data_IF_263150171756
#
_entry.id   IF_263150171756
#
_cell.length_a   1.000
_cell.length_b   1.000
_cell.length_c   1.000
_cell.angle_alpha   90.00
_cell.angle_beta   90.00
_cell.angle_gamma   90.00
#
_symmetry.space_group_name_H-M   'P 1'
#
loop_
_entity.id
_entity.type
_entity.pdbx_description
1 polymer ?
#
# COMPACT_ATOMS: atom_id res chain seq x y z
N UNK A 1 -51.72 47.09 -0.46
CA UNK A 1 -52.08 45.52 0.48
C UNK A 1 -51.58 44.48 0.03
N UNK A 2 -50.34 44.13 0.16
CA UNK A 2 -50.11 42.75 1.28
C UNK A 2 -50.35 41.58 0.70
N UNK A 3 -48.77 40.67 0.35
CA UNK A 3 -48.09 40.91 1.46
C UNK A 3 -47.31 38.97 0.98
N UNK A 4 -45.58 39.42 0.95
CA UNK A 4 -45.52 38.07 0.87
C UNK A 4 -45.51 37.38 1.58
N UNK A 5 -45.51 35.48 1.64
CA UNK A 5 -44.07 35.12 2.19
C UNK A 5 -44.15 33.68 1.78
N UNK A 6 -42.61 33.33 1.31
CA UNK A 6 -41.92 32.08 1.38
C UNK A 6 -42.32 30.78 2.11
N UNK A 7 -42.22 30.06 1.42
CA UNK A 7 -42.13 28.19 2.42
C UNK A 7 -40.81 28.22 2.51
N UNK A 8 -41.42 27.65 4.30
CA UNK A 8 -40.25 27.12 4.99
C UNK A 8 -40.14 25.69 5.03
N UNK A 9 -39.78 24.35 5.06
CA UNK A 9 -39.27 23.32 5.52
C UNK A 9 -39.28 23.50 6.93
N UNK A 10 -39.70 22.59 8.07
CA UNK A 10 -39.03 21.78 9.38
C UNK A 10 -38.73 20.50 9.34
N UNK A 11 -37.67 20.75 10.09
CA UNK A 11 -36.60 19.45 10.38
C UNK A 11 -37.36 19.19 11.76
N UNK A 12 -36.64 17.94 12.41
CA UNK A 12 -37.19 17.15 14.05
C UNK A 12 -38.28 16.72 14.36
N UNK A 13 -37.79 15.12 14.96
CA UNK A 13 -38.10 15.06 16.43
C UNK A 13 -39.61 14.23 16.72
N UNK A 14 -39.32 13.04 16.33
CA UNK A 14 -39.93 12.11 17.00
C UNK A 14 -39.31 10.57 17.97
N UNK A 15 -38.81 11.18 19.32
CA UNK A 15 -38.61 9.94 20.46
C UNK A 15 -39.81 9.89 20.98
N UNK A 16 -40.40 8.44 21.09
CA UNK A 16 -41.45 7.37 21.61
C UNK A 16 -42.99 7.77 22.48
N UNK A 17 -43.34 6.78 22.11
CA UNK A 17 -44.39 5.90 22.88
C UNK A 17 -45.14 5.00 21.96
N UNK A 18 -45.23 4.30 21.81
CA UNK A 18 -46.29 3.41 22.71
C UNK A 18 -46.30 1.66 22.90
N UNK A 19 -47.01 1.66 23.81
CA UNK A 19 -46.80 -0.18 25.01
C UNK A 19 -46.87 -1.20 24.04
N UNK A 20 -46.37 -1.82 24.70
CA UNK A 20 -46.54 -3.60 25.78
C UNK A 20 -48.09 -4.21 25.23
N UNK A 21 -48.08 -5.25 24.84
CA UNK A 21 -49.34 -6.61 24.91
C UNK A 21 -48.17 -8.00 25.36
N UNK A 22 -48.87 -8.50 26.23
CA UNK A 22 -48.76 -9.87 27.06
C UNK A 22 -48.30 -11.22 26.39
N UNK A 23 -46.67 -11.33 26.85
CA UNK A 23 -47.33 -13.17 28.17
C UNK A 23 -47.28 -14.00 27.47
N UNK A 24 -46.36 -15.11 27.65
CA UNK A 24 -46.26 -16.39 27.90
C UNK A 24 -45.63 -17.08 28.76
N UNK A 25 -45.68 -17.50 29.52
CA UNK A 25 -45.47 -18.09 30.72
C UNK A 25 -45.55 -19.52 30.93
N UNK A 26 -44.27 -20.44 31.31
CA UNK A 26 -44.30 -22.11 31.82
C UNK A 26 -42.96 -22.30 31.03
N UNK A 27 -42.16 -22.73 31.73
CA UNK A 27 -41.63 -22.85 33.31
C UNK A 27 -40.23 -22.88 33.62
N UNK A 28 -39.53 -22.38 34.66
CA UNK A 28 -38.65 -22.20 35.50
C UNK A 28 -38.88 -23.44 36.96
N UNK A 29 -37.99 -24.70 36.95
CA UNK A 29 -37.77 -26.01 37.78
C UNK A 29 -36.52 -25.63 38.41
N UNK A 30 -36.29 -24.76 39.76
CA UNK A 30 -35.04 -25.13 40.17
C UNK A 30 -33.31 -24.94 40.39
N UNK A 31 -33.07 -24.01 41.58
CA UNK A 31 -32.11 -24.51 42.45
C UNK A 31 -31.47 -23.49 42.59
N UNK A 32 -31.13 -22.80 43.51
CA UNK A 32 -30.32 -21.91 44.45
C UNK A 32 -29.35 -22.37 45.28
N UNK A 33 -27.92 -22.22 45.08
CA UNK A 33 -27.03 -22.42 46.24
C UNK A 33 -26.17 -21.00 46.38
N UNK A 34 -26.29 -20.46 47.22
CA UNK A 34 -25.23 -19.44 47.94
C UNK A 34 -23.98 -19.70 48.43
N UNK A 35 -23.01 -19.51 49.08
CA UNK A 35 -22.69 -17.89 49.31
C UNK A 35 -20.91 -17.73 49.23
N UNK A 36 -20.18 -16.84 49.13
CA UNK A 36 -19.28 -15.73 49.75
C UNK A 36 -17.73 -16.55 50.19
N UNK A 37 -17.07 -15.75 49.40
CA UNK A 37 -15.70 -15.09 50.11
C UNK A 37 -14.80 -15.89 50.73
N UNK A 38 -13.22 -15.59 50.62
CA UNK A 38 -12.20 -14.94 49.91
C UNK A 38 -10.94 -14.92 50.36
N UNK A 39 -9.90 -14.54 49.77
CA UNK A 39 -8.28 -14.72 50.07
C UNK A 39 -7.60 -15.43 50.41
N UNK A 40 -6.72 -15.04 49.45
CA UNK A 40 -5.03 -15.78 49.81
C UNK A 40 -3.75 -16.24 50.26
N UNK A 41 -3.65 -16.85 50.92
CA UNK A 41 -1.92 -16.39 51.89
C UNK A 41 -1.06 -17.95 51.33
N UNK A 42 -0.06 -18.05 50.58
CA UNK A 42 1.08 -18.06 50.53
C UNK A 42 1.44 -19.39 51.52
N UNK A 43 2.60 -20.61 51.25
CA UNK A 43 3.86 -20.90 51.24
C UNK A 43 4.17 -22.21 50.92
N UNK A 44 5.23 -22.23 50.11
CA UNK A 44 6.26 -23.47 49.88
C UNK A 44 6.54 -24.81 49.75
N UNK A 45 6.65 -25.54 49.06
CA UNK A 45 7.75 -26.52 49.10
C UNK A 45 8.34 -27.22 47.72
N UNK A 46 9.43 -27.15 47.29
CA UNK A 46 10.89 -27.51 46.35
C UNK A 46 10.52 -28.80 45.49
N UNK A 47 11.07 -28.26 44.88
CA UNK A 47 11.71 -29.44 43.73
C UNK A 47 10.68 -30.94 43.31
N UNK A 48 10.06 -30.76 41.53
CA UNK A 48 10.51 -31.88 41.13
C UNK A 48 10.88 -31.63 39.56
N UNK A 49 12.13 -31.83 39.17
CA UNK A 49 12.87 -31.35 37.97
C UNK A 49 12.43 -32.57 36.65
N UNK A 50 11.72 -32.11 35.57
CA UNK A 50 11.99 -32.45 34.77
C UNK A 50 12.41 -32.32 33.16
N UNK A 51 13.25 -32.67 32.72
CA UNK A 51 14.20 -32.20 32.07
C UNK A 51 13.54 -31.48 30.44
N UNK A 52 14.25 -30.11 29.76
CA UNK A 52 14.03 -30.31 28.54
C UNK A 52 13.76 -30.43 27.56
N UNK A 53 12.65 -29.67 27.12
CA UNK A 53 12.63 -29.10 25.74
C UNK A 53 13.26 -27.98 25.57
N UNK A 54 13.75 -27.35 24.11
CA UNK A 54 14.68 -26.43 23.71
C UNK A 54 14.58 -25.19 24.11
N UNK A 55 15.39 -24.50 24.56
CA UNK A 55 15.06 -23.19 25.12
C UNK A 55 14.13 -22.30 23.82
N UNK A 56 13.33 -21.73 24.44
CA UNK A 56 12.42 -20.67 23.24
C UNK A 56 12.95 -19.25 23.94
N UNK A 57 13.72 -18.61 23.17
CA UNK A 57 14.59 -17.79 23.35
C UNK A 57 13.64 -16.66 23.57
N UNK A 58 13.65 -16.29 24.88
CA UNK A 58 13.10 -14.84 25.43
C UNK A 58 13.52 -13.65 24.54
N UNK A 59 12.93 -13.68 23.49
CA UNK A 59 13.51 -12.01 22.38
C UNK A 59 13.00 -11.05 23.89
N UNK A 60 14.35 -10.07 24.30
CA UNK A 60 13.76 -8.74 25.28
C UNK A 60 14.07 -8.13 24.41
N UNK A 61 12.75 -7.09 24.61
CA UNK A 61 12.35 -5.94 23.87
C UNK A 61 12.87 -4.67 24.65
N UNK A 62 12.86 -3.65 23.74
CA UNK A 62 13.10 -1.85 24.39
C UNK A 62 11.78 -1.55 24.90
N UNK A 63 11.31 -1.25 25.70
CA UNK A 63 9.97 -0.80 26.77
C UNK A 63 9.13 -0.16 25.85
N UNK A 64 9.96 1.00 25.02
CA UNK A 64 9.10 1.71 23.70
C UNK A 64 8.30 1.17 22.57
N UNK A 65 9.13 -0.23 22.22
CA UNK A 65 8.52 -1.04 21.79
C UNK A 65 7.74 -1.80 22.07
N UNK A 66 7.54 -2.30 23.31
CA UNK A 66 6.36 -3.26 23.60
C UNK A 66 5.34 -2.67 24.11
N UNK A 67 5.48 -0.72 24.72
CA UNK A 67 4.47 -0.01 24.25
C UNK A 67 3.39 -0.28 23.17
N UNK A 68 4.48 0.27 22.16
CA UNK A 68 3.78 0.42 20.80
C UNK A 68 2.91 -0.86 20.12
N UNK A 69 3.34 -1.99 20.76
CA UNK A 69 2.90 -3.38 20.23
C UNK A 69 1.50 -3.99 21.02
N UNK A 70 2.10 -3.33 22.50
CA UNK A 70 0.71 -3.22 23.15
C UNK A 70 -0.57 -2.37 22.84
N UNK A 71 -0.06 -1.14 22.35
CA UNK A 71 -1.42 -0.71 22.00
C UNK A 71 -1.94 -0.70 20.85
N UNK A 72 -1.28 -0.96 19.65
CA UNK A 72 -1.57 -1.71 18.36
C UNK A 72 -2.49 -2.90 18.30
N UNK A 73 -1.83 -3.88 19.00
CA UNK A 73 -2.08 -5.31 19.52
C UNK A 73 -3.30 -5.17 20.68
N UNK A 74 -3.88 -4.12 21.44
CA UNK A 74 -5.14 -3.52 21.72
C UNK A 74 -6.10 -3.48 20.76
N UNK A 75 -5.71 -2.73 20.19
CA UNK A 75 -7.07 -2.17 18.84
C UNK A 75 -7.12 -3.74 17.59
N UNK A 76 -6.11 -4.14 17.66
CA UNK A 76 -6.52 -5.52 17.25
C UNK A 76 -7.56 -6.39 17.81
N UNK A 77 -7.37 -6.28 19.44
CA UNK A 77 -8.62 -7.10 19.83
C UNK A 77 -9.82 -6.87 19.28
N UNK A 78 -9.60 -5.28 19.77
CA UNK A 78 -11.07 -4.23 19.57
C UNK A 78 -11.33 -4.40 18.23
N UNK A 79 -10.73 -4.51 17.45
CA UNK A 79 -11.60 -4.23 15.90
C UNK A 79 -11.85 -5.94 15.34
N UNK A 80 -11.30 -6.59 16.28
CA UNK A 80 -12.21 -8.48 16.20
C UNK A 80 -13.19 -8.38 16.65
N UNK A 81 -13.61 -7.93 17.36
CA UNK A 81 -14.55 -7.26 18.84
C UNK A 81 -15.96 -6.72 17.96
N UNK A 82 -15.44 -5.67 17.12
CA UNK A 82 -15.98 -4.60 16.67
C UNK A 82 -17.29 -5.45 15.59
N UNK A 83 -18.52 -4.93 15.95
CA UNK A 83 -19.46 -5.91 15.40
C UNK A 83 -19.96 -4.92 13.70
N UNK A 84 -19.06 -3.53 13.96
CA UNK A 84 -19.38 -2.69 12.44
C UNK A 84 -18.18 -1.51 12.32
N UNK A 85 -18.09 -1.34 11.31
CA UNK A 85 -16.94 -0.34 10.87
C UNK A 85 -17.13 0.91 11.58
N UNK A 86 -18.42 1.36 12.25
CA UNK A 86 -18.11 2.60 13.28
C UNK A 86 -17.69 2.62 14.40
N UNK A 87 -17.49 1.26 14.86
CA UNK A 87 -17.11 1.02 16.25
C UNK A 87 -15.37 0.70 15.61
N UNK A 88 -14.89 -0.20 14.72
CA UNK A 88 -13.63 0.02 14.19
C UNK A 88 -13.13 1.43 14.30
N UNK A 89 -13.87 2.13 13.34
CA UNK A 89 -13.31 3.52 13.26
C UNK A 89 -13.08 4.13 14.24
N UNK A 90 -13.80 3.80 15.46
CA UNK A 90 -13.64 4.37 16.86
C UNK A 90 -12.24 3.84 17.53
N UNK A 91 -12.15 2.94 17.55
CA UNK A 91 -10.62 2.07 17.79
C UNK A 91 -9.66 2.43 17.35
N UNK A 92 -9.46 2.93 15.72
CA UNK A 92 -8.72 3.38 15.22
C UNK A 92 -8.14 4.72 15.90
N UNK A 93 -9.05 5.83 15.97
CA UNK A 93 -9.09 7.15 15.89
C UNK A 93 -8.47 7.34 17.58
N UNK A 94 -9.02 6.34 18.38
CA UNK A 94 -8.48 5.91 20.01
C UNK A 94 -6.69 5.96 19.91
N UNK A 95 -6.51 4.30 19.27
CA UNK A 95 -5.20 3.95 18.72
C UNK A 95 -4.28 4.78 18.70
N UNK A 96 -4.52 5.66 17.48
CA UNK A 96 -3.83 6.58 16.84
C UNK A 96 -3.62 7.83 17.84
N UNK A 97 -4.53 7.77 18.64
CA UNK A 97 -4.10 8.83 20.04
C UNK A 97 -3.10 8.61 21.07
N UNK A 98 -3.47 6.96 21.61
CA UNK A 98 -2.74 6.72 22.50
C UNK A 98 -1.20 6.61 21.30
N UNK A 99 -1.20 6.02 20.51
CA UNK A 99 0.18 6.30 19.77
C UNK A 99 0.86 7.28 19.87
N UNK A 100 0.16 8.31 19.41
CA UNK A 100 0.82 10.22 19.46
C UNK A 100 0.95 10.69 20.77
N UNK A 101 0.35 9.99 21.95
CA UNK A 101 0.54 10.77 23.30
C UNK A 101 2.14 9.56 23.84
N UNK A 102 2.29 8.84 23.56
CA UNK A 102 3.38 7.69 23.90
C UNK A 102 4.62 8.37 22.95
N UNK A 103 4.44 8.15 21.51
CA UNK A 103 5.46 8.22 20.66
C UNK A 103 6.28 9.94 20.60
N UNK A 104 6.45 10.33 21.60
CA UNK A 104 7.31 11.72 22.30
C UNK A 104 8.59 11.91 20.59
N UNK A 105 9.24 10.99 20.67
CA UNK A 105 10.44 10.26 19.10
C UNK A 105 9.75 9.69 17.88
N UNK A 106 9.69 9.76 17.11
CA UNK A 106 9.63 8.60 15.97
C UNK A 106 11.00 8.24 15.88
N UNK A 107 12.38 8.52 16.09
CA UNK A 107 13.51 7.76 15.80
C UNK A 107 13.33 6.70 17.31
N UNK A 108 13.74 5.97 16.90
CA UNK A 108 13.81 4.35 17.78
C UNK A 108 14.94 3.42 17.42
N UNK A 109 15.73 2.97 18.47
CA UNK A 109 17.10 1.94 18.96
C UNK A 109 16.72 1.16 19.37
N UNK A 110 17.68 0.10 18.99
CA UNK A 110 17.51 -1.08 19.36
C UNK A 110 16.37 -2.16 19.32
N UNK A 111 15.28 -2.00 18.47
CA UNK A 111 14.01 -2.92 18.53
C UNK A 111 14.55 -4.01 17.82
N UNK A 112 13.09 -5.15 18.00
CA UNK A 112 13.58 -6.16 18.10
C UNK A 112 12.65 -7.12 17.02
N UNK A 113 12.73 -7.31 15.66
CA UNK A 113 11.73 -7.71 14.39
C UNK A 113 12.25 -9.09 14.06
N UNK A 114 11.56 -9.71 13.42
CA UNK A 114 11.38 -11.26 12.51
C UNK A 114 11.43 -10.49 11.31
N UNK A 115 12.34 -10.87 10.38
CA UNK A 115 12.20 -10.39 9.28
C UNK A 115 11.61 -11.62 8.08
N UNK A 116 10.71 -10.42 7.26
CA UNK A 116 9.22 -11.14 6.60
C UNK A 116 9.67 -11.16 5.37
N UNK A 117 10.66 -9.52 4.73
CA UNK A 117 10.99 -9.94 3.50
C UNK A 117 12.55 -9.13 3.78
N UNK A 118 13.17 -10.03 2.67
CA UNK A 118 14.14 -9.18 2.41
C UNK A 118 14.20 -9.28 0.72
N UNK A 119 14.54 -7.84 -0.29
CA UNK A 119 14.27 -7.90 -1.51
C UNK A 119 14.63 -6.94 -1.87
N UNK A 120 14.80 -6.54 -3.41
CA UNK A 120 15.15 -5.41 -3.81
C UNK A 120 14.37 -4.57 -4.77
N UNK A 121 14.25 -3.68 -5.32
CA UNK A 121 13.27 -3.07 -5.74
C UNK A 121 13.75 -3.05 -7.53
N UNK A 122 12.68 -2.38 -8.85
CA UNK A 122 13.91 -2.57 -10.09
C UNK A 122 14.96 -1.47 -10.17
N UNK A 123 15.46 -0.57 -9.00
CA UNK A 123 17.03 -0.18 -9.07
C UNK A 123 17.89 -0.32 -8.26
N UNK A 124 17.45 -1.93 -7.96
CA UNK A 124 18.33 -2.72 -7.08
C UNK A 124 18.52 -1.83 -5.00
N UNK A 125 17.59 -0.80 -5.28
CA UNK A 125 17.76 -0.55 -3.68
C UNK A 125 17.14 -1.71 -2.69
N UNK A 126 17.82 -2.50 -1.83
CA UNK A 126 16.84 -2.98 -0.63
C UNK A 126 15.96 -2.54 -0.52
N UNK A 127 14.74 -3.54 0.09
CA UNK A 127 13.57 -3.21 0.37
C UNK A 127 13.41 -4.80 1.66
N UNK A 128 13.08 -3.94 2.72
CA UNK A 128 12.61 -4.55 4.02
C UNK A 128 11.76 -4.27 4.83
N UNK A 129 11.44 -5.98 5.07
CA UNK A 129 9.72 -6.12 6.28
C UNK A 129 10.16 -6.55 7.21
N UNK A 130 9.91 -5.77 8.40
CA UNK A 130 10.26 -7.05 9.61
C UNK A 130 9.26 -6.86 10.35
N UNK A 131 8.05 -8.19 11.08
CA UNK A 131 7.46 -8.10 11.56
C UNK A 131 7.60 -8.08 13.11
N UNK A 132 7.23 -7.20 14.13
CA UNK A 132 7.64 -6.73 15.24
C UNK A 132 6.20 -7.41 16.57
N UNK A 133 5.70 -7.81 15.99
CA UNK A 133 4.79 -8.78 16.72
C UNK A 133 3.43 -9.13 15.95
N UNK A 134 2.56 -10.47 16.25
CA UNK A 134 1.66 -10.56 15.15
C UNK A 134 1.11 -9.83 14.54
N UNK A 135 0.79 -9.50 13.23
CA UNK A 135 -0.03 -8.81 12.50
C UNK A 135 0.43 -6.95 12.56
N UNK A 136 1.76 -7.10 12.97
CA UNK A 136 1.94 -5.38 12.98
C UNK A 136 3.68 -5.79 12.67
N UNK A 137 3.94 -5.01 11.38
CA UNK A 137 4.99 -4.83 10.22
C UNK A 137 5.30 -3.28 10.39
N UNK A 138 6.99 -3.14 9.85
CA UNK A 138 7.39 -2.30 9.95
C UNK A 138 7.93 -2.44 8.85
N UNK A 139 8.42 -1.37 7.51
CA UNK A 139 8.35 -1.53 6.37
C UNK A 139 9.12 -0.55 5.43
N UNK A 140 10.01 -0.73 4.65
CA UNK A 140 10.50 0.42 3.71
C UNK A 140 9.41 0.12 2.65
N UNK A 141 9.49 1.37 1.94
CA UNK A 141 8.55 1.28 0.85
C UNK A 141 8.98 0.01 -0.45
N UNK A 142 8.23 -0.34 -1.10
CA UNK A 142 9.03 -1.23 -2.43
C UNK A 142 8.91 -0.84 -3.62
N UNK A 143 8.83 0.97 -3.61
CA UNK A 143 9.35 1.58 -5.07
C UNK A 143 9.57 2.98 -4.48
N UNK A 144 10.55 3.45 -5.32
CA UNK A 144 10.89 4.96 -5.40
C UNK A 144 10.36 5.80 -5.44
N UNK A 145 9.05 5.87 -6.05
CA UNK A 145 7.86 6.47 -6.41
C UNK A 145 7.13 6.89 -4.92
N UNK A 146 5.96 6.02 -4.31
CA UNK A 146 5.96 6.37 -3.35
C UNK A 146 7.10 6.49 -1.62
N UNK A 147 7.80 6.25 -2.30
CA UNK A 147 8.83 6.43 -1.28
C UNK A 147 9.96 8.18 -0.98
N UNK A 148 9.54 8.59 -2.33
CA UNK A 148 10.00 10.26 -2.35
C UNK A 148 10.35 11.38 -1.24
N UNK A 149 8.56 11.00 -0.26
CA UNK A 149 8.24 11.43 0.68
C UNK A 149 9.15 10.67 1.59
N UNK A 150 9.72 9.63 2.01
CA UNK A 150 9.95 9.27 3.08
C UNK A 150 11.24 8.60 3.11
N UNK A 151 12.04 8.44 1.97
CA UNK A 151 13.16 7.82 1.31
C UNK A 151 13.93 6.64 2.36
N UNK A 152 12.98 5.82 2.43
CA UNK A 152 13.16 4.70 3.36
C UNK A 152 13.69 3.53 2.38
N UNK A 153 13.81 3.03 0.80
CA UNK A 153 14.56 2.17 0.41
C UNK A 153 15.88 2.34 0.78
N UNK A 154 16.61 1.26 0.89
CA UNK A 154 18.25 1.56 1.31
C UNK A 154 19.14 1.13 0.23
N UNK A 155 19.75 2.35 0.31
CA UNK A 155 20.97 2.60 -0.73
C UNK A 155 21.68 1.70 -0.85
N UNK A 156 22.07 0.75 -2.57
CA UNK A 156 23.38 0.21 -2.25
C UNK A 156 24.54 0.51 -1.72
N UNK A 157 25.49 0.02 -1.06
CA UNK A 157 26.71 0.41 -0.58
C UNK A 157 26.92 0.92 0.72
N UNK A 158 25.38 0.87 1.29
CA UNK A 158 25.45 1.34 2.40
C UNK A 158 25.20 0.32 3.47
N UNK A 159 25.78 1.03 5.12
CA UNK A 159 25.96 -0.60 5.93
C UNK A 159 24.55 -1.13 6.34
N UNK A 160 23.36 -0.65 6.40
CA UNK A 160 22.71 -1.13 6.35
C UNK A 160 21.85 -2.46 5.20
N UNK A 161 22.38 -1.91 3.69
CA UNK A 161 22.09 -2.53 2.96
C UNK A 161 23.18 -3.78 2.78
N UNK A 162 24.32 -3.85 2.87
CA UNK A 162 25.46 -4.51 3.58
C UNK A 162 24.78 -5.95 3.87
N UNK A 163 24.36 -5.19 5.02
CA UNK A 163 24.03 -6.18 6.52
C UNK A 163 22.45 -7.12 6.05
N UNK A 164 21.40 -6.11 5.49
CA UNK A 164 20.32 -6.57 5.92
C UNK A 164 20.17 -7.91 4.33
N UNK A 165 20.89 -7.61 3.16
CA UNK A 165 21.16 -8.87 2.04
C UNK A 165 21.83 -9.80 2.55
N UNK A 166 22.05 -9.96 3.58
CA UNK A 166 22.99 -11.35 4.13
C UNK A 166 21.27 -11.93 4.82
N UNK A 167 21.02 -11.08 5.36
CA UNK A 167 19.50 -11.77 6.37
C UNK A 167 18.76 -12.59 5.71
N UNK A 168 18.03 -13.62 6.23
CA UNK A 168 17.28 -14.58 6.07
C UNK A 168 15.84 -14.53 6.43
N UNK A 169 14.71 -14.85 5.87
CA UNK A 169 13.58 -14.93 5.87
C UNK A 169 13.16 -15.29 7.11
N UNK A 170 12.35 -14.70 8.38
CA UNK A 170 12.37 -15.72 9.26
C UNK A 170 13.23 -15.85 10.70
N UNK A 171 14.45 -14.99 10.45
CA UNK A 171 15.80 -14.45 11.22
C UNK A 171 14.92 -13.69 12.27
N UNK A 172 15.22 -13.61 13.37
CA UNK A 172 15.37 -12.18 14.21
C UNK A 172 16.46 -11.15 13.86
N UNK A 173 16.11 -9.94 14.02
CA UNK A 173 16.74 -8.26 13.99
C UNK A 173 16.65 -7.58 14.96
N UNK A 174 18.02 -7.59 15.63
CA UNK A 174 17.87 -5.85 15.83
C UNK A 174 17.82 -4.69 15.09
N UNK A 175 17.41 -3.89 15.24
CA UNK A 175 17.54 -2.67 14.47
C UNK A 175 17.12 -1.39 14.81
N UNK A 176 17.21 0.12 14.31
CA UNK A 176 17.09 1.40 14.53
C UNK A 176 17.11 2.48 13.38
N UNK A 177 16.01 3.31 13.97
CA UNK A 177 15.86 4.01 12.63
C UNK A 177 14.50 4.70 13.18
N UNK A 178 13.88 5.65 12.27
CA UNK A 178 12.99 6.50 12.61
C UNK A 178 11.14 5.94 11.24
N UNK A 179 10.27 5.92 11.98
CA UNK A 179 9.06 6.35 11.70
C UNK A 179 8.98 7.98 11.23
N UNK A 180 7.12 7.85 10.88
CA UNK A 180 7.06 9.00 9.67
C UNK A 180 5.65 9.38 10.03
N UNK A 181 4.89 10.54 10.41
CA UNK A 181 4.16 10.93 11.07
C UNK A 181 3.13 10.88 10.10
N UNK A 182 1.76 10.38 10.27
CA UNK A 182 0.80 9.90 9.40
C UNK A 182 0.15 11.11 8.63
N UNK A 183 -0.62 10.84 7.59
CA UNK A 183 -1.20 12.26 7.68
C UNK A 183 -2.79 12.48 8.72
N UNK A 184 -2.91 13.53 8.18
CA UNK A 184 -4.58 13.82 9.03
C UNK A 184 -4.50 13.14 10.00
N UNK A 185 -5.33 12.73 10.80
CA UNK A 185 -5.77 11.77 12.32
C UNK A 185 -4.26 10.64 12.62
N UNK A 186 -4.00 10.42 11.40
CA UNK A 186 -2.96 9.29 11.86
C UNK A 186 -1.47 9.55 11.82
N UNK A 187 -1.01 8.75 13.42
CA UNK A 187 0.06 9.80 14.27
C UNK A 187 1.58 8.71 13.44
N UNK A 188 1.26 7.43 12.86
CA UNK A 188 2.33 7.21 12.50
C UNK A 188 1.90 6.94 10.69
N UNK A 189 2.88 6.92 9.71
CA UNK A 189 2.62 6.84 8.36
C UNK A 189 2.68 5.24 8.08
N UNK A 190 1.45 4.98 7.53
CA UNK A 190 1.34 3.31 7.03
C UNK A 190 0.66 3.27 5.91
N UNK A 191 1.04 1.69 5.12
CA UNK A 191 0.79 1.59 3.89
C UNK A 191 -0.20 1.03 3.37
N UNK A 192 -1.39 0.56 5.12
CA UNK A 192 -2.28 -0.04 4.68
C UNK A 192 -3.71 0.49 4.58
N UNK A 193 -4.43 0.19 3.34
CA UNK A 193 -5.30 0.70 2.87
C UNK A 193 -6.77 1.28 3.47
N UNK A 194 -7.41 -0.30 3.46
CA UNK A 194 -8.88 -0.48 4.51
C UNK A 194 -9.10 -0.60 5.66
N UNK A 195 -10.17 0.38 6.63
CA UNK A 195 -10.02 0.30 7.77
C UNK A 195 -9.75 -0.94 8.71
N UNK A 196 -10.24 -2.16 8.43
CA UNK A 196 -9.70 -3.38 8.98
C UNK A 196 -8.00 -3.53 8.70
N UNK A 197 -7.44 -3.61 7.56
CA UNK A 197 -6.42 -3.59 7.33
C UNK A 197 -4.83 -2.95 8.24
N UNK A 198 -5.90 -1.81 8.20
CA UNK A 198 -4.97 -0.67 9.03
C UNK A 198 -4.96 -1.16 10.73
N UNK A 199 -6.04 -1.82 11.24
CA UNK A 199 -6.39 -2.15 12.48
C UNK A 199 -5.47 -3.94 12.54
N UNK A 200 -6.12 -4.58 11.76
CA UNK A 200 -5.43 -6.02 11.80
C UNK A 200 -4.11 -6.30 11.41
N UNK A 201 -3.15 -6.00 10.34
CA UNK A 201 -2.60 -5.88 9.77
C UNK A 201 -1.80 -4.75 9.15
N UNK A 202 -1.53 -3.48 10.25
CA UNK A 202 -0.79 -2.32 9.81
C UNK A 202 0.73 -2.30 9.60
N UNK A 203 1.11 -2.10 8.71
CA UNK A 203 2.18 -1.91 7.75
C UNK A 203 2.44 -0.49 7.91
N UNK A 204 3.57 -0.37 9.09
CA UNK A 204 4.01 0.63 10.13
C UNK A 204 5.41 1.12 8.34
N UNK A 205 5.10 2.49 8.06
CA UNK A 205 6.62 2.88 7.17
C UNK A 205 7.52 3.17 8.04
N UNK A 206 9.00 2.70 7.74
CA UNK A 206 10.27 2.92 8.23
C UNK A 206 10.99 2.95 7.83
N UNK A 207 12.11 4.04 7.83
CA UNK A 207 13.53 4.09 7.78
C UNK A 207 14.69 3.48 8.33
N UNK A 208 15.30 2.40 7.90
CA UNK A 208 16.67 1.97 8.53
C UNK A 208 17.60 2.32 8.94
N UNK A 209 18.07 2.63 9.70
CA UNK A 209 19.18 3.46 9.90
C UNK A 209 20.69 2.26 10.70
N UNK A 210 20.38 1.39 10.96
CA UNK A 210 21.06 -0.12 11.65
C UNK A 210 20.33 -0.79 11.40
N UNK A 211 20.58 -2.38 10.73
CA UNK A 211 19.92 -3.38 10.91
C UNK A 211 20.91 -4.49 11.44
N UNK A 212 20.90 -5.64 12.15
CA UNK A 212 21.70 -6.80 12.59
C UNK A 212 21.65 -8.13 12.79
N UNK A 213 21.87 -9.26 12.84
CA UNK A 213 21.00 -10.26 13.31
C UNK A 213 21.16 -10.48 14.61
N UNK A 214 19.48 -10.53 15.29
CA UNK A 214 19.72 -10.74 16.95
C UNK A 214 20.51 -11.69 17.53
N UNK A 215 21.48 -11.21 18.66
CA UNK A 215 22.05 -12.43 19.11
C UNK A 215 21.86 -12.31 20.40
N UNK A 216 20.94 -13.02 21.15
CA UNK A 216 20.50 -13.17 22.57
C UNK A 216 21.64 -12.58 23.57
N UNK A 217 22.54 -12.81 23.50
CA UNK A 217 23.69 -12.45 24.16
C UNK A 217 23.66 -10.53 24.25
N UNK A 218 23.46 -9.84 23.41
CA UNK A 218 23.76 -8.64 23.33
C UNK A 218 22.69 -7.86 24.13
N UNK A 219 21.42 -8.21 24.32
CA UNK A 219 20.38 -7.47 24.85
C UNK A 219 20.46 -6.64 25.98
N UNK A 220 21.04 -6.70 26.86
CA UNK A 220 21.55 -6.42 28.14
C UNK A 220 22.60 -4.61 28.16
N UNK A 221 23.46 -4.68 27.16
CA UNK A 221 24.52 -3.09 26.90
C UNK A 221 23.76 -2.16 26.12
N UNK A 222 22.72 -1.60 25.77
CA UNK A 222 22.63 -1.00 24.94
C UNK A 222 21.82 -0.25 25.25
N UNK A 223 21.11 0.18 27.00
CA UNK A 223 20.48 0.93 27.66
C UNK A 223 21.03 2.04 27.92
N UNK A 224 22.03 2.89 27.37
CA UNK A 224 22.74 4.08 27.90
C UNK A 224 22.82 4.94 27.10
N UNK A 225 22.73 5.77 26.49
CA UNK A 225 23.32 6.72 25.18
C UNK A 225 24.19 7.65 25.75
N UNK A 226 24.73 8.34 24.77
CA UNK A 226 24.05 9.52 24.61
C UNK A 226 24.67 9.71 22.24
N UNK A 227 23.90 10.76 22.16
CA UNK A 227 23.92 11.48 20.99
C UNK A 227 25.04 12.43 20.98
N UNK A 228 26.61 13.16 20.03
CA UNK A 228 25.84 14.19 19.12
C UNK A 228 26.67 13.93 17.89
N UNK A 229 25.92 15.11 17.24
CA UNK A 229 26.66 16.11 16.15
C UNK A 229 27.06 15.69 14.14
N UNK A 230 26.09 16.12 13.59
CA UNK A 230 26.54 16.85 12.65
C UNK A 230 27.78 16.74 12.02
N UNK A 231 28.23 16.56 10.55
CA UNK A 231 29.05 17.47 9.66
C UNK A 231 28.93 17.17 8.26
N UNK A 232 29.48 18.19 7.04
CA UNK A 232 28.77 18.67 6.53
C UNK A 232 28.53 18.70 5.20
N UNK A 233 27.76 19.44 3.96
CA UNK A 233 27.88 19.24 2.64
C UNK A 233 29.21 18.59 2.15
N UNK A 234 29.33 18.01 0.81
CA UNK A 234 29.83 17.89 0.10
C UNK A 234 28.80 18.09 -1.60
N UNK A 235 29.34 19.11 -2.19
CA UNK A 235 28.58 19.35 -3.57
C UNK A 235 30.27 18.42 -4.34
N UNK A 236 29.41 17.59 -5.39
CA UNK A 236 30.06 16.99 -6.73
C UNK A 236 29.06 17.01 -7.30
N UNK A 237 29.31 17.70 -9.07
CA UNK A 237 28.74 17.57 -9.72
C UNK A 237 29.37 16.09 -10.79
N UNK A 238 28.32 15.65 -10.94
CA UNK A 238 28.51 15.01 -12.54
C UNK A 238 27.16 14.97 -13.57
N UNK A 239 27.92 14.74 -14.72
CA UNK A 239 27.10 15.84 -15.75
C UNK A 239 25.74 14.97 -15.93
N UNK A 240 24.82 15.43 -16.54
CA UNK A 240 23.87 14.63 -17.48
C UNK A 240 24.41 14.79 -19.36
N UNK A 241 24.20 13.06 -19.10
CA UNK A 241 24.48 12.45 -20.72
C UNK A 241 22.77 12.12 -20.90
N UNK A 242 22.35 12.60 -21.71
CA UNK A 242 21.23 12.50 -22.60
C UNK A 242 22.22 11.68 -23.25
N UNK A 243 21.35 10.46 -23.99
CA UNK A 243 21.70 9.26 -24.90
C UNK A 243 19.65 8.35 -25.43
N UNK A 244 19.44 9.02 -25.96
CA UNK A 244 18.23 8.70 -27.03
C UNK A 244 18.62 7.08 -27.73
N UNK A 245 18.16 6.05 -27.99
CA UNK A 245 18.09 5.28 -28.21
C UNK A 245 16.83 4.62 -29.04
N UNK A 246 16.78 4.92 -30.86
CA UNK A 246 16.24 4.72 -31.09
C UNK A 246 16.55 2.75 -31.82
N UNK A 247 15.64 2.13 -31.52
CA UNK A 247 15.69 1.26 -32.35
C UNK A 247 14.40 -0.13 -32.54
N UNK A 248 13.87 0.20 -34.00
CA UNK A 248 13.04 -0.73 -34.41
C UNK A 248 13.36 -1.15 -35.56
N UNK A 249 13.10 -2.26 -36.43
CA UNK A 249 12.69 -3.80 -36.04
C UNK A 249 13.49 -4.78 -36.63
N UNK A 250 13.30 -5.86 -36.30
CA UNK A 250 13.25 -7.49 -36.36
C UNK A 250 12.96 -8.36 -36.15
N UNK A 251 12.17 -9.40 -36.51
CA UNK A 251 11.90 -10.75 -35.50
C UNK A 251 12.12 -11.86 -34.32
N UNK A 252 11.57 -11.54 -33.58
CA UNK A 252 11.52 -13.04 -32.95
C UNK A 252 12.32 -12.83 -31.44
N UNK A 253 12.45 -11.80 -30.78
CA UNK A 253 12.55 -11.80 -29.70
C UNK A 253 11.58 -11.53 -28.75
N UNK A 254 11.23 -12.81 -27.67
CA UNK A 254 9.98 -12.11 -26.79
C UNK A 254 10.77 -10.99 -26.01
N UNK A 255 10.35 -9.86 -25.84
CA UNK A 255 10.20 -8.84 -24.73
C UNK A 255 9.67 -8.98 -23.63
N UNK A 256 10.14 -8.86 -22.38
CA UNK A 256 9.72 -8.71 -20.67
C UNK A 256 10.04 -8.19 -20.23
N UNK A 257 8.87 -7.44 -19.11
CA UNK A 257 9.45 -6.20 -18.34
C UNK A 257 7.58 -6.15 -17.70
N UNK A 258 8.30 -5.09 -16.25
CA UNK A 258 7.36 -4.87 -15.79
C UNK A 258 5.95 -3.98 -16.45
N UNK A 259 4.40 -3.60 -15.76
CA UNK A 259 3.54 -2.57 -16.30
C UNK A 259 3.73 -1.69 -14.53
N UNK A 260 4.20 -0.50 -14.58
CA UNK A 260 4.61 0.19 -13.85
C UNK A 260 3.17 0.97 -13.36
N UNK A 261 2.72 1.58 -12.26
CA UNK A 261 1.30 2.19 -12.21
C UNK A 261 1.41 3.46 -13.13
N UNK A 262 2.76 3.99 -12.50
CA UNK A 262 2.93 5.49 -13.20
C UNK A 262 4.56 5.79 -13.99
N UNK A 263 4.04 5.59 -15.50
CA UNK A 263 4.97 5.40 -16.84
C UNK A 263 5.57 7.26 -17.11
N UNK A 264 5.58 6.91 -17.68
CA UNK A 264 6.43 8.25 -18.80
C UNK A 264 5.63 9.59 -18.33
N UNK A 265 5.84 10.70 -17.94
CA UNK A 265 5.32 11.64 -18.16
C UNK A 265 5.01 12.34 -19.87
N UNK A 266 6.06 11.71 -20.14
CA UNK A 266 6.06 12.04 -21.53
C UNK A 266 6.97 11.01 -22.30
N UNK A 267 6.37 10.99 -23.83
CA UNK A 267 6.29 9.22 -24.44
C UNK A 267 6.28 9.78 -26.20
N UNK A 268 7.63 9.59 -26.31
CA UNK A 268 7.35 10.23 -27.83
C UNK A 268 6.71 8.62 -28.72
N UNK A 269 6.08 9.16 -29.87
CA UNK A 269 5.42 7.94 -30.66
C UNK A 269 5.06 8.52 -32.30
N UNK A 270 4.72 7.23 -33.04
CA UNK A 270 5.21 7.43 -34.21
C UNK A 270 3.93 8.65 -34.86
N UNK A 271 3.25 9.26 -33.83
CA UNK A 271 1.94 9.95 -33.91
C UNK A 271 2.19 11.29 -33.43
N UNK A 272 3.61 11.66 -32.70
CA UNK A 272 3.99 12.79 -31.96
C UNK A 272 4.00 12.45 -30.55
N UNK A 273 4.17 13.11 -29.95
CA UNK A 273 4.79 13.30 -28.10
C UNK A 273 3.15 13.02 -27.44
N UNK A 274 2.99 12.35 -26.54
CA UNK A 274 2.39 11.90 -25.59
C UNK A 274 2.97 13.04 -24.32
N UNK A 275 1.89 13.72 -23.55
CA UNK A 275 2.50 14.22 -22.39
C UNK A 275 1.11 14.20 -21.19
N UNK A 276 2.07 14.01 -20.40
CA UNK A 276 0.74 14.38 -19.18
C UNK A 276 0.81 15.87 -18.72
N UNK A 277 0.02 16.59 -19.27
CA UNK A 277 -0.10 17.88 -19.06
C UNK A 277 -1.38 18.77 -18.05
N UNK A 278 -1.22 19.76 -17.16
CA UNK A 278 -2.08 20.69 -16.96
C UNK A 278 -2.54 21.42 -17.66
N UNK A 279 -4.15 21.18 -17.86
CA UNK A 279 -4.54 22.50 -18.66
C UNK A 279 -4.99 23.42 -18.27
N UNK A 280 -5.61 24.47 -19.10
CA UNK A 280 -5.39 25.78 -18.52
C UNK A 280 -6.58 25.76 -17.26
N UNK A 281 -7.61 25.24 -17.43
CA UNK A 281 -8.43 24.74 -16.29
C UNK A 281 -8.43 24.54 -14.89
N UNK A 282 -6.80 23.97 -14.45
CA UNK A 282 -6.45 23.45 -13.37
C UNK A 282 -6.01 21.65 -13.44
N UNK A 283 -6.86 21.19 -14.68
CA UNK A 283 -6.76 19.96 -14.64
C UNK A 283 -6.10 19.04 -15.46
N UNK A 284 -5.29 18.02 -15.07
CA UNK A 284 -4.60 16.70 -15.60
C UNK A 284 -5.05 16.48 -16.72
N UNK A 285 -4.69 16.24 -18.17
CA UNK A 285 -4.84 15.37 -19.56
C UNK A 285 -3.94 15.26 -20.03
N UNK A 286 -3.51 13.80 -20.64
CA UNK A 286 -2.99 12.74 -21.25
C UNK A 286 -2.93 14.10 -22.74
N UNK A 287 -2.21 14.81 -23.43
CA UNK A 287 -2.06 15.25 -24.88
C UNK A 287 -1.50 14.37 -25.85
N UNK A 288 -1.81 14.46 -27.02
CA UNK A 288 -0.81 13.89 -28.04
C UNK A 288 -0.56 15.51 -29.05
N UNK A 289 0.65 15.74 -29.37
CA UNK A 289 0.56 16.91 -29.79
C UNK A 289 0.37 18.00 -29.51
N UNK A 290 0.37 17.78 -28.31
CA UNK A 290 -0.64 19.70 -27.34
C UNK A 290 -1.78 19.19 -27.08
N UNK A 291 -2.49 18.58 -28.24
CA UNK A 291 -4.01 18.33 -27.93
C UNK A 291 -4.34 17.31 -27.02
N UNK A 292 -5.10 17.47 -26.28
CA UNK A 292 -6.16 16.55 -25.06
C UNK A 292 -6.47 15.31 -26.34
N UNK A 293 -6.11 14.13 -25.09
CA UNK A 293 -6.40 13.03 -26.02
C UNK A 293 -8.22 12.60 -25.60
N UNK A 294 -8.36 12.51 -24.52
CA UNK A 294 -9.62 12.66 -24.77
C UNK A 294 -10.20 14.27 -23.29
N UNK A 295 -11.54 14.35 -23.30
CA UNK A 295 -11.55 15.37 -22.50
C UNK A 295 -13.10 14.94 -21.84
N UNK A 296 -13.55 15.77 -20.52
CA UNK A 296 -13.79 14.83 -19.30
C UNK A 296 -13.47 14.93 -18.25
N UNK A 297 -14.46 15.15 -16.99
CA UNK A 297 -13.50 14.56 -15.57
C UNK A 297 -12.94 13.36 -15.53
N UNK A 298 -12.94 12.19 -16.24
CA UNK A 298 -11.90 11.47 -16.03
C UNK A 298 -11.18 11.51 -17.33
N UNK A 299 -10.41 12.53 -17.83
CA UNK A 299 -9.05 12.93 -18.45
C UNK A 299 -8.07 12.85 -17.56
N UNK A 300 -8.18 13.61 -16.39
CA UNK A 300 -7.48 13.86 -15.18
C UNK A 300 -7.18 12.28 -14.75
N UNK A 301 -7.54 11.49 -14.65
CA UNK A 301 -7.25 10.12 -13.76
C UNK A 301 -6.50 9.15 -14.64
N UNK A 302 -5.74 9.95 -16.12
CA UNK A 302 -5.13 9.06 -17.07
C UNK A 302 -3.49 9.37 -16.80
N UNK A 303 -2.57 7.89 -16.81
CA UNK A 303 -1.53 7.82 -16.50
C UNK A 303 -0.64 6.98 -18.04
N UNK A 304 0.60 7.54 -18.88
CA UNK A 304 1.08 7.02 -19.69
C UNK A 304 1.44 5.68 -19.04
N UNK A 305 2.01 4.58 -19.45
CA UNK A 305 2.31 3.30 -18.73
C UNK A 305 3.69 3.13 -19.57
N UNK A 306 3.00 2.63 -21.02
CA UNK A 306 4.16 2.20 -21.88
C UNK A 306 3.97 1.86 -23.41
N UNK A 307 5.13 2.63 -24.22
CA UNK A 307 5.06 2.18 -25.45
C UNK A 307 5.13 0.79 -25.85
N UNK A 308 4.59 0.14 -27.18
CA UNK A 308 4.44 -0.99 -27.74
C UNK A 308 4.66 -1.09 -29.25
N UNK A 309 5.69 -0.83 -29.76
CA UNK A 309 6.50 -0.34 -31.63
C UNK A 309 5.81 -1.66 -32.23
N UNK A 310 4.52 -1.62 -32.98
CA UNK A 310 3.69 -2.48 -33.94
C UNK A 310 4.28 -2.66 -35.23
N UNK A 311 3.98 -3.74 -35.51
CA UNK A 311 4.55 -3.77 -37.18
C UNK A 311 3.14 -2.58 -38.20
N UNK A 312 4.14 -2.46 -39.35
CA UNK A 312 3.33 -1.13 -40.22
C UNK A 312 3.72 0.37 -39.48
N UNK A 313 4.14 0.15 -38.62
CA UNK A 313 4.67 1.79 -38.03
C UNK A 313 3.78 2.38 -37.16
N UNK A 314 3.56 1.65 -35.86
CA UNK A 314 2.05 2.01 -35.63
C UNK A 314 2.81 1.87 -34.43
N UNK A 315 2.45 2.56 -33.43
CA UNK A 315 2.31 2.04 -31.68
C UNK A 315 1.46 1.91 -31.10
N UNK A 316 1.07 0.90 -29.99
CA UNK A 316 0.30 0.70 -29.11
C UNK A 316 0.77 1.13 -27.34
N UNK A 317 0.19 1.70 -27.33
CA UNK A 317 0.54 3.10 -25.90
C UNK A 317 -0.51 2.20 -25.20
N UNK A 318 -0.09 1.42 -23.48
CA UNK A 318 -0.92 1.29 -22.78
C UNK A 318 -1.01 2.68 -21.64
N UNK A 319 -1.83 2.72 -21.45
CA UNK A 319 -2.62 4.04 -20.60
C UNK A 319 -3.38 3.38 -19.62
N UNK A 320 -3.19 3.93 -18.31
CA UNK A 320 -3.35 3.48 -16.74
C UNK A 320 -4.57 4.63 -16.87
N UNK A 321 -6.15 3.98 -16.15
CA UNK A 321 -7.05 4.91 -15.80
C UNK A 321 -7.76 4.67 -14.32
N UNK A 322 -7.06 5.63 -13.72
CA UNK A 322 -7.85 5.12 -11.73
C UNK A 322 -8.77 6.22 -11.90
N UNK A 323 -9.91 6.02 -12.60
CA UNK A 323 -10.94 7.22 -13.12
C UNK A 323 -11.78 6.82 -11.65
N UNK A 324 -12.23 8.44 -11.29
CA UNK A 324 -12.98 8.17 -10.24
C UNK A 324 -14.40 7.83 -9.34
N UNK A 325 -14.59 6.37 -10.05
CA UNK A 325 -15.38 5.31 -9.99
C UNK A 325 -15.52 4.72 -8.75
N UNK A 326 -15.34 5.53 -7.61
CA UNK A 326 -15.36 5.23 -6.51
C UNK A 326 -14.43 4.27 -5.77
N UNK A 327 -14.18 3.82 -4.73
CA UNK A 327 -13.36 3.02 -4.07
C UNK A 327 -13.01 1.62 -4.59
N UNK A 328 -13.60 0.98 -5.29
CA UNK A 328 -13.87 -0.31 -5.82
C UNK A 328 -12.42 -0.51 -6.96
N UNK A 329 -12.43 0.26 -7.58
CA UNK A 329 -11.35 -0.31 -8.63
C UNK A 329 -10.24 0.53 -9.00
N UNK A 330 -9.19 0.56 -8.68
CA UNK A 330 -7.68 1.27 -8.48
C UNK A 330 -7.25 1.78 -9.57
N UNK A 331 -7.18 0.52 -10.55
CA UNK A 331 -6.65 0.77 -12.04
C UNK A 331 -7.07 -0.44 -13.06
N UNK A 332 -7.59 0.42 -13.90
CA UNK A 332 -7.76 -0.19 -15.54
C UNK A 332 -6.63 0.35 -16.30
N UNK A 333 -6.89 -0.68 -17.42
CA UNK A 333 -5.79 -0.42 -18.65
C UNK A 333 -6.40 -0.11 -19.93
N UNK A 334 -6.35 0.47 -20.99
CA UNK A 334 -6.38 0.41 -22.72
C UNK A 334 -5.22 1.08 -22.91
N UNK A 335 -5.13 0.64 -24.46
CA UNK A 335 -4.47 0.69 -25.49
C UNK A 335 -4.71 1.87 -26.52
N UNK A 336 -3.86 2.43 -26.49
CA UNK A 336 -3.88 3.96 -28.04
C UNK A 336 -2.89 3.46 -28.38
N UNK A 337 -4.04 3.05 -29.97
CA UNK A 337 -3.33 3.06 -30.93
C UNK A 337 -3.21 4.08 -31.82
N UNK A 338 -1.63 4.35 -32.37
CA UNK A 338 -0.72 5.72 -32.98
C UNK A 338 -0.72 4.99 -33.92
N UNK A 339 -1.31 5.88 -35.65
CA UNK A 339 -0.30 5.42 -36.41
C UNK A 339 -0.46 7.09 -37.33
N UNK A 340 1.00 7.08 -37.68
CA UNK A 340 1.43 8.96 -38.49
C UNK A 340 -0.29 9.11 -39.24
N UNK A 341 -0.07 10.36 -38.65
CA UNK A 341 -1.01 11.37 -39.54
C UNK A 341 -2.76 10.51 -39.34
N UNK A 342 -2.88 10.04 -38.76
CA UNK A 342 -4.07 9.54 -38.18
C UNK A 342 -5.25 9.73 -37.11
N UNK A 343 -6.59 9.71 -36.81
CA UNK A 343 -6.35 9.59 -35.73
C UNK A 343 -5.96 8.59 -34.67
N UNK A 344 -6.16 9.31 -33.45
CA UNK A 344 -6.17 8.06 -32.29
C UNK A 344 -6.93 7.06 -31.81
N UNK A 345 -7.08 5.28 -32.10
CA UNK A 345 -7.73 4.86 -31.65
C UNK A 345 -7.86 4.19 -30.63
N UNK A 346 -8.24 3.85 -29.54
CA UNK A 346 -8.10 3.03 -28.14
C UNK A 346 -8.82 1.68 -28.37
N UNK A 347 -8.75 0.63 -27.35
CA UNK A 347 -9.47 -0.09 -27.06
C UNK A 347 -10.39 0.25 -26.03
N UNK A 348 -11.30 -0.62 -25.63
CA UNK A 348 -12.23 -0.44 -24.22
C UNK A 348 -11.32 -0.75 -23.12
N UNK A 349 -11.11 -0.23 -22.18
CA UNK A 349 -10.97 -0.63 -20.57
C UNK A 349 -10.81 -1.62 -20.26
N UNK A 350 -10.25 -2.70 -19.66
CA UNK A 350 -9.75 -4.11 -19.09
C UNK A 350 -8.97 -4.16 -17.86
N UNK A 351 -8.80 -5.20 -17.70
CA UNK A 351 -7.67 -5.70 -16.33
C UNK A 351 -8.72 -5.65 -15.18
N UNK A 352 -8.20 -5.45 -13.96
CA UNK A 352 -8.16 -6.41 -12.79
C UNK A 352 -8.55 -5.31 -11.51
N UNK A 353 -8.83 -4.00 -11.99
CA UNK A 353 -8.78 -3.50 -10.92
C UNK A 353 -7.83 -2.94 -9.96
N UNK A 354 -6.70 -3.13 -10.09
CA UNK A 354 -5.22 -3.82 -9.65
C UNK A 354 -4.27 -3.48 -10.38
N UNK A 355 -3.61 -2.02 -10.22
CA UNK A 355 -2.41 -1.70 -10.94
C UNK A 355 -1.06 -2.58 -10.79
N UNK A 356 -0.12 -2.46 -11.74
CA UNK A 356 1.01 -3.76 -11.92
C UNK A 356 0.69 -4.65 -12.68
N UNK A 357 1.94 -5.80 -12.74
CA UNK A 357 1.77 -6.64 -13.45
C UNK A 357 3.58 -6.64 -14.39
N UNK A 358 3.31 -7.54 -15.22
CA UNK A 358 4.50 -7.70 -16.25
C UNK A 358 3.78 -8.19 -17.37
N UNK A 359 4.53 -7.48 -18.64
CA UNK A 359 3.96 -7.91 -19.70
C UNK A 359 4.95 -8.96 -20.28
N UNK A 360 4.72 -9.36 -21.64
CA UNK A 360 5.18 -9.61 -22.81
C UNK A 360 4.99 -9.29 -24.49
N UNK A 361 5.98 -8.78 -25.18
CA UNK A 361 5.38 -8.79 -26.80
C UNK A 361 6.12 -9.96 -27.33
N UNK A 362 5.58 -10.44 -28.33
CA UNK A 362 6.09 -10.79 -29.50
C UNK A 362 5.30 -10.64 -30.74
N UNK A 363 6.19 -10.10 -31.40
CA UNK A 363 5.63 -9.41 -32.90
C UNK A 363 4.59 -7.93 -32.24
N UNK A 364 3.22 -8.33 -32.54
CA UNK A 364 2.17 -7.48 -32.55
C UNK A 364 1.14 -7.66 -31.43
N UNK A 365 1.85 -8.80 -30.86
CA UNK A 365 1.09 -9.59 -29.78
C UNK A 365 1.29 -8.86 -28.41
N UNK A 366 0.87 -8.52 -27.56
CA UNK A 366 1.00 -8.01 -26.18
C UNK A 366 0.86 -9.08 -25.11
N UNK A 367 1.05 -9.49 -24.53
CA UNK A 367 0.76 -10.35 -23.15
C UNK A 367 0.26 -9.36 -21.89
N UNK A 368 -0.11 -8.97 -21.29
CA UNK A 368 -0.32 -8.20 -19.75
C UNK A 368 -0.93 -9.40 -18.79
N UNK A 369 0.18 -9.66 -17.91
CA UNK A 369 0.09 -10.62 -16.74
C UNK A 369 -0.50 -9.15 -15.55
N UNK A 370 -1.66 -9.51 -15.14
CA UNK A 370 -2.23 -8.46 -14.53
C UNK A 370 -2.32 -8.87 -12.77
N UNK A 371 -1.97 -8.70 -12.12
CA UNK A 371 -2.45 -9.21 -10.32
C UNK A 371 -3.82 -9.36 -9.76
N UNK A 372 -4.81 -9.84 -10.10
CA UNK A 372 -5.78 -10.11 -9.30
C UNK A 372 -6.38 -10.88 -8.10
N UNK A 373 -6.95 -11.31 -7.06
CA UNK A 373 -7.25 -11.70 -6.17
C UNK A 373 -6.94 -13.09 -6.29
N UNK A 374 -5.86 -13.66 -5.48
CA UNK A 374 -5.47 -15.46 -5.69
C UNK A 374 -4.85 -15.76 -6.81
N UNK A 375 -4.65 -14.81 -7.65
CA UNK A 375 -4.31 -15.42 -9.25
C UNK A 375 -3.56 -14.02 -10.59
N UNK A 376 -3.22 -14.68 -11.06
CA UNK A 376 -2.49 -13.73 -12.16
C UNK A 376 -3.52 -13.74 -13.30
N UNK A 377 -4.43 -12.52 -13.83
CA UNK A 377 -5.19 -12.78 -14.77
C UNK A 377 -4.24 -12.09 -16.33
N UNK A 378 -4.49 -12.81 -17.17
CA UNK A 378 -4.03 -12.75 -18.44
C UNK A 378 -4.58 -12.14 -19.52
N UNK A 379 -4.20 -10.69 -20.15
CA UNK A 379 -5.05 -10.21 -20.58
C UNK A 379 -4.38 -10.12 -21.85
N UNK A 380 -4.78 -9.71 -23.64
CA UNK A 380 -3.60 -10.12 -24.67
C UNK A 380 -4.41 -9.08 -25.78
N UNK A 381 -3.51 -8.25 -26.41
CA UNK A 381 -3.84 -7.35 -27.44
C UNK A 381 -3.13 -8.28 -28.67
N UNK A 382 -4.19 -7.97 -29.69
CA UNK A 382 -3.61 -9.15 -30.72
C UNK A 382 -2.96 -8.18 -32.14
N UNK A 383 -2.60 -7.07 -31.90
CA UNK A 383 -2.21 -5.87 -32.33
C UNK A 383 -3.86 -5.37 -33.32
N UNK A 384 -4.75 -5.34 -32.63
CA UNK A 384 -6.23 -4.82 -32.70
C UNK A 384 -7.36 -4.52 -31.99
N UNK A 385 -7.05 -5.57 -31.12
CA UNK A 385 -8.70 -5.82 -29.94
C UNK A 385 -7.66 -6.27 -28.83
N UNK A 386 -8.27 -6.01 -27.78
CA UNK A 386 -8.04 -6.64 -26.62
C UNK A 386 -8.90 -7.83 -26.16
N UNK A 387 -8.03 -9.03 -25.74
CA UNK A 387 -9.19 -10.30 -25.39
C UNK A 387 -8.74 -11.16 -24.04
N UNK A 388 -9.56 -11.21 -23.27
CA UNK A 388 -9.77 -11.55 -21.64
C UNK A 388 -10.54 -12.99 -21.78
N UNK A 389 -10.17 -13.79 -21.28
CA UNK A 389 -10.52 -15.23 -21.11
C UNK A 389 -10.65 -15.81 -22.41
N UNK A 390 -9.94 -15.53 -23.44
CA UNK A 390 -9.97 -15.83 -24.61
C UNK A 390 -11.83 -15.02 -25.62
N UNK A 391 -11.75 -14.53 -25.43
CA UNK A 391 -12.45 -13.99 -25.69
C UNK A 391 -12.58 -12.14 -25.81
N UNK A 392 -13.16 -11.48 -26.90
CA UNK A 392 -13.03 -10.07 -27.52
C UNK A 392 -13.95 -8.69 -26.34
N UNK A 393 -12.62 -8.10 -25.59
CA UNK A 393 -13.50 -7.21 -24.70
C UNK A 393 -13.97 -6.00 -25.67
N UNK A 394 -15.55 -6.55 -25.73
CA UNK A 394 -16.57 -5.59 -26.24
C UNK A 394 -16.79 -3.86 -25.37
N UNK A 395 -16.34 -3.15 -26.52
CA UNK A 395 -16.67 -1.74 -25.77
C UNK A 395 -17.92 -1.44 -25.62
N UNK A 396 -18.37 -1.03 -24.33
CA UNK A 396 -19.88 -0.29 -23.77
C UNK A 396 -19.73 0.97 -22.83
N UNK A 397 -20.60 1.48 -22.57
CA UNK A 397 -20.31 2.98 -22.00
C UNK A 397 -19.61 2.92 -20.65
N UNK A 398 -19.91 1.72 -19.99
CA UNK A 398 -18.47 1.87 -18.95
C UNK A 398 -17.27 0.90 -18.73
N UNK A 399 -16.41 0.85 -20.27
CA UNK A 399 -15.39 1.35 -19.90
C UNK A 399 -15.04 1.27 -21.16
N UNK A 400 -15.74 3.01 -21.15
CA UNK A 400 -15.53 3.54 -22.60
C UNK A 400 -14.39 4.29 -21.94
N UNK A 401 -12.86 4.77 -22.19
CA UNK A 401 -12.13 5.36 -21.96
C UNK A 401 -12.12 7.34 -22.12
N UNK A 402 -12.87 7.21 -23.23
CA UNK A 402 -13.41 8.81 -23.67
C UNK A 402 -14.77 8.98 -22.66
N UNK A 403 -15.04 8.41 -21.74
CA UNK A 403 -16.70 9.09 -21.38
C UNK A 403 -16.24 9.45 -19.70
#
# INVERSE_FOLDING_TARGET
MSEESKTKKPFFKRLWFWALVAVVVVGASMGERKNDSKVASTSSTTSSEKAKDPKKSVVTLPPAEEDLIRVISGAQRESKDAENDMQRGGTKANRDKLICQQMRSLAVSNWVGKVEKIDSNSDGKGVLELSIAPGITVKTWNNAISDVLHGTLIEPGTPVFQTASQMKRGQYAVFSGSFFRGTEADCLAEQSVTLRGKLEAPELVFKFSSVAPYIATQSAAAAQGPVPASNPAVTTAVPQAAAAATVDPAAGTKVVGQIEADGPKTLGTVAGELKVTELPSGERAVTLGGAPLFTGEDAQWQSIVRRFALSGGRDAVLLASSGGRGNSCETLYFFVILEKNNQAKWTPEFGTCSPGGTFSQDGDRISLSLPAVGKMEVSIFDGKQVIEDGKPVVLVAGNDPSK
#
